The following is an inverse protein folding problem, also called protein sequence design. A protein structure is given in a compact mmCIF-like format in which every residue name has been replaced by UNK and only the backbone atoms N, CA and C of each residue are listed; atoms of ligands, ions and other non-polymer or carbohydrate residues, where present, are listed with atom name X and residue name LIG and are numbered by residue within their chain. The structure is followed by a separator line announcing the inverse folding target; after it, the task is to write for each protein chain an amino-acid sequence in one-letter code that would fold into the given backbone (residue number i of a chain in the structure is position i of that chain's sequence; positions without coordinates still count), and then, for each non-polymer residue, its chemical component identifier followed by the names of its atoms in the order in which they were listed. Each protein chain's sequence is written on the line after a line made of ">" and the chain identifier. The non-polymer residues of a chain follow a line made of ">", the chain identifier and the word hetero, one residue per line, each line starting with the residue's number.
data_IF_254216637058
#
_entry.id   IF_254216637058
#
_cell.length_a   1.000
_cell.length_b   1.000
_cell.length_c   1.000
_cell.angle_alpha   90.00
_cell.angle_beta   90.00
_cell.angle_gamma   90.00
#
_symmetry.space_group_name_H-M   'P 1'
#
loop_
_entity.id
_entity.type
_entity.pdbx_description
1 polymer ?
#
# COMPACT_ATOMS: atom_id res chain seq x y z
N UNK A 1 -34.14 -2.30 -15.96
CA UNK A 1 -33.06 -2.19 -15.39
C UNK A 1 -32.66 -0.78 -15.94
N UNK A 2 -32.30 -0.35 -14.93
CA UNK A 2 -31.70 1.28 -15.05
C UNK A 2 -30.31 0.79 -15.50
N UNK A 3 -29.62 0.82 -16.92
CA UNK A 3 -28.30 0.96 -17.09
C UNK A 3 -27.49 1.78 -16.19
N UNK A 4 -27.18 1.22 -14.88
CA UNK A 4 -26.18 2.16 -14.56
C UNK A 4 -24.93 2.67 -15.22
N UNK A 5 -24.82 3.86 -15.28
CA UNK A 5 -24.04 4.56 -16.06
C UNK A 5 -22.50 4.81 -15.93
N UNK A 6 -21.97 3.61 -16.94
CA UNK A 6 -20.59 3.57 -16.44
C UNK A 6 -19.32 4.50 -16.04
N UNK A 7 -18.96 3.99 -14.90
CA UNK A 7 -17.64 5.21 -14.40
C UNK A 7 -17.21 5.71 -15.13
N UNK A 8 -16.48 5.85 -16.31
CA UNK A 8 -16.01 6.50 -17.43
C UNK A 8 -17.29 7.30 -17.74
N UNK A 9 -18.39 7.18 -18.39
CA UNK A 9 -19.12 8.10 -18.96
C UNK A 9 -20.09 9.08 -17.26
N UNK A 10 -19.74 8.71 -16.51
CA UNK A 10 -20.12 9.72 -15.25
C UNK A 10 -18.57 10.45 -15.12
N UNK A 11 -17.54 9.91 -15.60
CA UNK A 11 -16.16 10.76 -15.43
C UNK A 11 -16.20 11.99 -16.82
N UNK A 12 -16.60 11.52 -17.81
CA UNK A 12 -16.98 12.42 -19.07
C UNK A 12 -17.96 13.54 -19.20
N UNK A 13 -19.04 13.44 -18.10
CA UNK A 13 -19.73 14.18 -17.58
C UNK A 13 -19.79 15.34 -17.12
N UNK A 14 -18.31 15.04 -15.87
CA UNK A 14 -17.83 16.17 -14.84
C UNK A 14 -16.99 16.61 -15.24
N UNK A 15 -15.87 15.91 -16.64
CA UNK A 15 -14.89 16.68 -16.94
C UNK A 15 -15.77 17.84 -17.90
N UNK A 16 -16.78 18.03 -18.42
CA UNK A 16 -17.56 18.92 -18.86
C UNK A 16 -17.50 20.39 -17.77
N UNK A 17 -17.94 20.02 -16.65
CA UNK A 17 -17.94 21.15 -15.87
C UNK A 17 -16.60 21.75 -15.34
N UNK A 18 -15.58 20.42 -15.23
CA UNK A 18 -14.41 20.70 -14.57
C UNK A 18 -13.51 20.38 -15.59
N UNK A 19 -12.81 21.39 -16.45
CA UNK A 19 -11.71 21.21 -17.26
C UNK A 19 -10.23 20.85 -16.69
N UNK A 20 -9.90 20.58 -15.33
CA UNK A 20 -8.92 19.99 -14.94
C UNK A 20 -9.15 18.99 -15.04
N UNK A 21 -9.77 17.88 -15.40
CA UNK A 21 -10.11 16.58 -15.34
C UNK A 21 -10.11 15.99 -17.10
N UNK A 22 -9.78 16.91 -17.99
CA UNK A 22 -9.83 16.90 -18.93
C UNK A 22 -8.17 15.85 -19.22
N UNK A 23 -6.93 16.04 -18.38
CA UNK A 23 -5.97 15.36 -18.33
C UNK A 23 -6.12 14.01 -17.92
N UNK A 24 -6.83 13.84 -17.40
CA UNK A 24 -7.49 12.23 -16.84
C UNK A 24 -8.53 11.41 -18.13
N UNK A 25 -9.28 12.37 -19.15
CA UNK A 25 -9.87 11.94 -19.42
C UNK A 25 -9.27 11.63 -20.75
N UNK A 26 -8.19 12.01 -21.61
CA UNK A 26 -7.53 12.13 -22.23
C UNK A 26 -6.50 10.84 -22.15
N UNK A 27 -6.15 10.31 -20.71
CA UNK A 27 -5.60 9.52 -20.48
C UNK A 27 -6.46 8.14 -20.74
N UNK A 28 -7.65 8.56 -20.05
CA UNK A 28 -8.40 7.04 -20.19
C UNK A 28 -8.61 6.38 -21.73
N UNK A 29 -9.02 7.86 -22.46
CA UNK A 29 -9.16 7.38 -23.84
C UNK A 29 -7.74 6.76 -24.56
N UNK A 30 -6.64 7.59 -24.37
CA UNK A 30 -5.77 6.65 -24.90
C UNK A 30 -5.31 5.12 -24.77
N UNK A 31 -5.71 5.18 -23.30
CA UNK A 31 -5.42 4.08 -22.72
C UNK A 31 -6.20 2.48 -22.67
N UNK A 32 -7.73 3.25 -22.99
CA UNK A 32 -8.93 2.14 -23.68
C UNK A 32 -8.77 2.24 -25.09
N UNK A 33 -8.05 3.01 -25.82
CA UNK A 33 -7.67 2.47 -27.55
C UNK A 33 -6.57 1.29 -27.45
N UNK A 34 -5.86 1.21 -26.28
CA UNK A 34 -4.90 -0.02 -26.31
C UNK A 34 -5.17 -1.24 -25.33
N UNK A 35 -5.99 -1.49 -24.44
CA UNK A 35 -6.76 -2.56 -23.93
C UNK A 35 -7.03 -3.28 -24.58
N UNK A 36 -6.19 -4.53 -24.28
CA UNK A 36 -6.51 -5.47 -25.40
C UNK A 36 -5.54 -5.86 -26.14
N UNK A 37 -4.96 -5.16 -26.89
CA UNK A 37 -3.59 -4.95 -27.47
C UNK A 37 -2.03 -5.08 -26.94
N UNK A 38 -2.06 -4.36 -25.87
CA UNK A 38 -0.60 -4.25 -25.52
C UNK A 38 -1.09 -4.54 -24.14
N UNK A 39 0.24 -5.55 -23.23
CA UNK A 39 0.12 -6.22 -22.12
C UNK A 39 -0.43 -5.31 -20.91
N UNK A 40 -1.66 -5.51 -20.06
CA UNK A 40 -2.32 -4.99 -19.29
C UNK A 40 -1.04 -3.89 -18.23
N UNK A 41 -0.08 -4.52 -17.44
CA UNK A 41 1.24 -4.03 -17.17
C UNK A 41 1.27 -2.56 -17.62
N UNK A 42 1.82 -2.76 -18.98
CA UNK A 42 2.65 -1.80 -19.84
C UNK A 42 1.41 -0.98 -20.11
N UNK A 43 -0.07 -1.11 -20.18
CA UNK A 43 -1.18 -0.10 -20.36
C UNK A 43 -1.78 0.90 -19.28
N UNK A 44 -1.25 -0.11 -18.03
CA UNK A 44 -1.63 0.82 -16.87
C UNK A 44 -0.54 1.78 -17.07
N UNK A 45 1.18 1.40 -16.69
CA UNK A 45 1.90 2.42 -16.89
C UNK A 45 2.09 3.32 -17.46
N UNK A 46 1.50 3.06 -18.88
CA UNK A 46 1.88 4.55 -19.17
C UNK A 46 0.69 5.04 -19.11
N UNK A 47 -0.45 5.04 -18.87
CA UNK A 47 -1.36 5.37 -18.07
C UNK A 47 -1.19 6.58 -16.80
N UNK A 48 -0.52 5.90 -15.94
CA UNK A 48 0.15 6.29 -14.66
C UNK A 48 1.10 7.29 -15.01
N UNK A 49 2.28 7.00 -16.51
CA UNK A 49 2.96 8.13 -16.51
C UNK A 49 2.34 9.31 -17.00
N UNK A 50 1.13 9.49 -17.87
CA UNK A 50 0.42 10.33 -18.49
C UNK A 50 -0.05 11.00 -17.62
N UNK A 51 -0.14 10.47 -16.47
CA UNK A 51 -0.80 11.63 -15.28
C UNK A 51 0.01 12.12 -14.46
N UNK A 52 1.75 12.37 -14.93
CA UNK A 52 2.47 13.01 -14.33
C UNK A 52 3.03 11.68 -12.85
N UNK A 53 2.14 10.80 -12.71
CA UNK A 53 2.36 9.50 -11.83
C UNK A 53 3.89 9.73 -11.47
N UNK A 54 5.01 9.59 -12.01
CA UNK A 54 6.43 9.39 -11.34
C UNK A 54 6.68 10.65 -10.54
N UNK A 55 6.28 11.65 -11.27
CA UNK A 55 6.71 12.97 -9.72
C UNK A 55 5.77 13.04 -8.85
N UNK A 56 4.18 12.43 -8.77
CA UNK A 56 3.69 12.47 -7.66
C UNK A 56 4.32 11.79 -7.19
N UNK A 57 4.34 10.41 -7.55
CA UNK A 57 4.44 9.30 -6.61
C UNK A 57 5.63 9.47 -5.61
N UNK A 58 7.06 9.91 -6.25
CA UNK A 58 8.13 10.60 -5.71
C UNK A 58 8.19 10.88 -4.95
N UNK A 59 7.19 12.31 -5.01
CA UNK A 59 6.96 13.39 -4.01
C UNK A 59 6.35 12.98 -3.02
N UNK A 60 5.99 12.08 -2.39
CA UNK A 60 4.40 11.53 -1.60
C UNK A 60 5.78 10.08 -1.21
N UNK A 61 5.95 9.42 -1.69
CA UNK A 61 6.50 8.66 -1.31
C UNK A 61 8.20 8.09 -1.63
N UNK A 62 8.59 8.75 -2.06
CA UNK A 62 10.09 8.90 -2.22
C UNK A 62 10.76 7.88 -3.72
N UNK A 63 11.84 8.03 -4.01
CA UNK A 63 11.92 6.72 -5.14
C UNK A 63 11.44 4.95 -4.74
N UNK A 64 11.62 4.76 -3.93
CA UNK A 64 11.10 3.49 -3.38
C UNK A 64 9.67 3.22 -3.59
N UNK A 65 9.03 4.17 -3.76
CA UNK A 65 7.68 4.37 -4.11
C UNK A 65 6.94 3.75 -5.37
N UNK A 66 8.30 4.54 -6.18
CA UNK A 66 7.82 4.63 -7.82
C UNK A 66 8.92 3.47 -8.13
N UNK A 67 9.84 3.00 -7.18
CA UNK A 67 10.13 1.40 -7.92
C UNK A 67 8.94 0.52 -7.21
N UNK A 68 8.45 0.57 -6.65
CA UNK A 68 7.35 -0.36 -6.07
C UNK A 68 5.92 -0.09 -7.43
N UNK A 69 5.93 0.73 -7.73
CA UNK A 69 5.07 1.06 -8.66
C UNK A 69 5.61 0.41 -10.18
N UNK A 70 6.80 0.23 -10.31
CA UNK A 70 7.48 0.14 -11.76
C UNK A 70 7.47 -1.39 -11.54
N UNK A 71 7.46 -2.35 -10.08
CA UNK A 71 7.68 -3.31 -9.77
C UNK A 71 5.88 -4.04 -10.10
N UNK A 72 4.96 -3.30 -9.52
CA UNK A 72 3.61 -3.36 -9.66
C UNK A 72 3.12 -3.98 -11.12
N UNK A 73 3.63 -2.76 -12.10
CA UNK A 73 3.18 -3.00 -13.24
C UNK A 73 3.90 -4.43 -14.56
N UNK A 74 5.17 -4.69 -13.55
CA UNK A 74 5.75 -5.73 -14.32
C UNK A 74 4.84 -7.29 -13.39
N UNK A 75 4.21 -7.41 -12.34
CA UNK A 75 3.40 -7.82 -12.11
C UNK A 75 2.24 -8.22 -12.66
N UNK A 76 1.63 -7.00 -12.98
CA UNK A 76 0.53 -6.68 -13.90
C UNK A 76 0.24 -8.22 -15.04
N UNK A 77 1.54 -7.42 -15.91
CA UNK A 77 1.98 -8.13 -17.17
C UNK A 77 2.37 -9.55 -16.41
N UNK A 78 2.45 -9.99 -15.34
CA UNK A 78 3.40 -11.44 -15.27
C UNK A 78 1.79 -12.35 -15.18
N UNK A 79 0.60 -11.66 -14.50
CA UNK A 79 -0.36 -11.74 -14.22
C UNK A 79 -1.37 -12.32 -15.08
N UNK A 80 -1.11 -11.33 -16.32
CA UNK A 80 -2.47 -11.36 -17.37
C UNK A 80 -2.47 -12.42 -17.99
N UNK A 81 -3.62 -12.75 -18.36
CA UNK A 81 -4.03 -14.25 -18.70
C UNK A 81 -5.11 -12.99 -19.76
N UNK A 82 -5.50 -14.67 -20.84
CA UNK A 82 -6.02 -13.96 -22.28
C UNK A 82 -8.06 -13.71 -21.67
N UNK A 83 -7.76 -14.42 -20.30
CA UNK A 83 -9.39 -14.13 -20.08
C UNK A 83 -9.50 -12.67 -19.05
N UNK A 84 -10.63 -11.67 -19.32
CA UNK A 84 -10.11 -10.87 -18.35
C UNK A 84 -10.47 -11.17 -16.72
N UNK A 85 -11.70 -11.63 -16.52
CA UNK A 85 -11.96 -12.38 -15.26
C UNK A 85 -10.70 -13.06 -14.56
N UNK A 86 -10.21 -14.09 -15.23
CA UNK A 86 -8.95 -15.09 -14.58
C UNK A 86 -7.76 -14.31 -14.52
N UNK A 87 -7.38 -13.13 -15.51
CA UNK A 87 -6.42 -11.89 -14.96
C UNK A 87 -6.80 -11.23 -13.70
N UNK A 88 -7.74 -10.82 -13.13
CA UNK A 88 -8.45 -9.68 -12.16
C UNK A 88 -8.49 -10.99 -11.07
N UNK A 89 -8.55 -12.26 -10.88
CA UNK A 89 -8.62 -13.48 -10.12
C UNK A 89 -7.10 -13.68 -9.72
N UNK A 90 -6.33 -13.63 -10.62
CA UNK A 90 -4.90 -14.09 -10.54
C UNK A 90 -3.99 -12.78 -9.66
N UNK A 91 -4.51 -11.93 -10.30
CA UNK A 91 -3.17 -10.45 -9.73
C UNK A 91 -4.07 -10.47 -8.40
N UNK A 92 -5.53 -10.73 -7.74
CA UNK A 92 -5.91 -10.28 -6.43
C UNK A 92 -5.10 -11.79 -5.87
N UNK A 93 -5.11 -12.70 -5.84
CA UNK A 93 -3.96 -14.21 -5.34
C UNK A 93 -2.86 -13.36 -4.84
N UNK A 94 -2.03 -13.06 -6.10
CA UNK A 94 -0.87 -12.58 -6.07
C UNK A 94 -0.72 -11.64 -5.38
N UNK A 95 -1.24 -10.40 -5.22
CA UNK A 95 -1.60 -9.01 -4.43
C UNK A 95 -1.14 -9.48 -2.92
N UNK A 96 -2.16 -10.36 -2.34
CA UNK A 96 -2.41 -11.19 -1.30
C UNK A 96 -1.39 -12.04 -0.64
N UNK A 97 -0.47 -12.07 -1.32
CA UNK A 97 1.08 -12.77 -1.16
C UNK A 97 2.32 -11.69 -1.08
N UNK A 98 2.17 -11.00 -1.44
CA UNK A 98 3.17 -9.38 -1.71
C UNK A 98 3.35 -8.68 -0.91
N UNK A 99 4.91 -8.60 -0.52
CA UNK A 99 5.44 -7.29 0.59
C UNK A 99 5.88 -6.53 -0.36
N UNK A 100 6.23 -5.58 0.34
CA UNK A 100 7.22 -4.68 -0.04
C UNK A 100 8.63 -5.19 -0.13
N UNK A 101 9.35 -4.72 -1.11
CA UNK A 101 10.92 -5.51 -1.14
C UNK A 101 11.36 -4.88 0.28
N UNK A 102 12.73 -5.56 1.06
CA UNK A 102 12.80 -5.13 1.81
C UNK A 102 14.21 -3.78 1.39
N UNK A 103 13.98 -2.68 1.91
CA UNK A 103 14.58 -1.62 1.53
C UNK A 103 16.61 -2.03 1.27
N UNK A 104 17.16 -1.83 0.65
CA UNK A 104 18.73 -1.82 0.68
C UNK A 104 19.16 -1.24 1.71
N UNK A 105 19.22 0.21 1.79
CA UNK A 105 19.11 0.84 3.14
C UNK A 105 19.10 0.38 4.07
N UNK A 106 18.25 -0.58 5.04
CA UNK A 106 17.75 -1.18 5.95
C UNK A 106 19.41 -2.04 6.46
N UNK A 107 19.74 -2.64 5.36
CA UNK A 107 21.35 -3.23 5.69
C UNK A 107 22.47 -2.07 6.93
N UNK A 108 22.18 -1.13 6.34
CA UNK A 108 23.14 0.37 7.33
C UNK A 108 22.43 0.65 8.40
N UNK A 109 21.19 0.45 8.59
CA UNK A 109 20.68 0.29 10.43
C UNK A 109 21.48 -0.40 10.88
N UNK A 110 21.57 0.59 12.33
CA UNK A 110 22.59 -0.04 13.51
C UNK A 110 21.51 -1.10 14.47
N UNK A 111 19.81 -0.83 14.31
CA UNK A 111 18.66 -1.85 14.79
C UNK A 111 18.19 -2.64 13.77
N UNK A 112 18.22 -3.97 13.96
CA UNK A 112 17.62 -5.01 13.48
C UNK A 112 16.05 -5.40 13.77
N UNK A 113 14.96 -5.32 13.27
CA UNK A 113 14.13 -6.19 13.65
C UNK A 113 13.48 -6.94 13.18
N UNK A 114 13.39 -8.66 13.83
CA UNK A 114 13.31 -9.58 13.24
C UNK A 114 11.79 -10.15 13.84
N UNK A 115 11.72 -11.05 13.28
CA UNK A 115 10.89 -12.49 14.49
C UNK A 115 12.26 -13.63 15.00
N UNK A 116 11.36 -13.92 16.12
CA UNK A 116 12.62 -15.12 17.24
C UNK A 116 12.76 -15.74 16.37
N UNK A 117 11.93 -16.62 15.25
CA UNK A 117 12.35 -17.59 14.23
C UNK A 117 13.37 -17.00 13.34
N UNK A 118 13.21 -16.40 12.96
CA UNK A 118 14.57 -15.27 12.09
C UNK A 118 15.47 -15.35 12.89
N UNK A 119 15.85 -14.93 14.40
CA UNK A 119 17.24 -14.55 14.88
C UNK A 119 17.65 -15.77 15.17
N UNK A 120 16.75 -17.16 14.98
CA UNK A 120 17.29 -18.56 15.51
C UNK A 120 19.09 -18.59 14.40
N UNK A 121 19.86 -18.82 15.44
CA UNK A 121 21.34 -19.35 15.33
C UNK A 121 22.21 -18.02 14.93
N UNK A 122 21.54 -16.93 15.14
CA UNK A 122 22.52 -15.93 14.79
C UNK A 122 22.65 -15.70 16.61
N UNK A 123 23.71 -14.40 16.07
CA UNK A 123 24.34 -13.56 17.97
C UNK A 123 24.25 -12.54 17.61
N UNK A 124 23.96 -11.62 18.43
CA UNK A 124 23.49 -10.18 18.70
C UNK A 124 24.64 -9.70 20.28
N UNK A 125 25.48 -8.81 20.12
CA UNK A 125 25.96 -8.01 21.26
C UNK A 125 24.69 -7.68 22.33
N UNK A 126 23.03 -7.29 21.67
CA UNK A 126 22.02 -6.97 22.64
C UNK A 126 21.33 -7.02 21.73
N UNK A 127 20.19 -7.89 22.90
CA UNK A 127 18.53 -8.18 22.28
C UNK A 127 17.84 -7.27 23.25
N UNK A 128 16.45 -7.12 21.94
CA UNK A 128 15.45 -6.09 23.29
C UNK A 128 14.68 -6.94 22.60
N UNK A 129 13.87 -8.19 23.97
CA UNK A 129 12.40 -8.80 23.50
C UNK A 129 11.32 -7.90 23.82
N UNK A 130 10.84 -6.85 23.65
CA UNK A 130 9.32 -6.08 23.93
C UNK A 130 8.51 -7.30 23.34
N UNK A 131 7.33 -7.10 24.67
CA UNK A 131 6.01 -7.02 24.84
C UNK A 131 5.67 -8.62 25.12
N UNK A 132 6.66 -9.58 26.04
CA UNK A 132 6.70 -10.56 26.34
C UNK A 132 5.27 -11.11 27.20
N UNK A 133 4.65 -10.29 27.61
CA UNK A 133 3.15 -10.17 28.22
C UNK A 133 2.28 -10.29 27.70
N UNK A 134 2.22 -9.89 25.80
CA UNK A 134 1.14 -9.81 25.04
C UNK A 134 0.98 -11.39 24.81
N UNK A 135 -0.56 -11.36 24.66
CA UNK A 135 -1.15 -12.43 24.79
C UNK A 135 -1.78 -12.75 23.30
N UNK A 136 -1.78 -13.07 22.11
CA UNK A 136 -2.15 -13.13 21.25
C UNK A 136 -3.65 -14.00 21.17
N UNK A 137 -3.35 -15.34 21.51
CA UNK A 137 -4.04 -16.70 21.38
C UNK A 137 -5.53 -16.42 22.39
N UNK A 138 -5.47 -15.89 23.12
CA UNK A 138 -6.41 -15.61 24.40
C UNK A 138 -7.38 -15.02 24.29
N UNK A 139 -7.41 -13.79 23.32
CA UNK A 139 -7.90 -12.29 23.21
C UNK A 139 -7.99 -12.56 21.59
N UNK A 140 -9.65 -12.90 21.52
CA UNK A 140 -9.67 -12.55 19.89
C UNK A 140 -9.42 -11.46 19.04
N UNK A 141 -10.03 -11.20 18.03
CA UNK A 141 -9.62 -10.17 16.51
C UNK A 141 -9.65 -8.85 17.25
N UNK A 142 -10.30 -8.62 18.72
CA UNK A 142 -10.45 -6.97 19.52
C UNK A 142 -9.24 -6.80 20.10
N UNK A 143 -7.84 -7.61 20.30
CA UNK A 143 -7.09 -7.06 21.29
C UNK A 143 -5.68 -6.59 20.33
N UNK A 144 -5.34 -5.07 20.55
CA UNK A 144 -5.31 -4.38 19.33
C UNK A 144 -3.55 -4.80 19.79
N UNK A 145 -2.87 -4.43 18.44
CA UNK A 145 -2.20 -4.96 18.58
C UNK A 145 -0.33 -4.33 19.59
N UNK A 146 0.53 -5.04 20.68
CA UNK A 146 0.97 -4.23 21.31
C UNK A 146 1.77 -2.86 21.01
N UNK A 147 1.96 -2.76 19.41
CA UNK A 147 2.07 -1.50 18.68
C UNK A 147 1.57 -1.41 17.72
N UNK A 148 1.43 -0.03 17.52
CA UNK A 148 0.66 0.46 15.93
C UNK A 148 2.11 1.25 14.97
N UNK A 149 2.03 0.78 14.12
CA UNK A 149 3.18 1.39 12.87
C UNK A 149 2.11 1.74 11.68
N UNK A 150 2.39 3.59 11.45
CA UNK A 150 1.84 3.81 10.36
C UNK A 150 2.48 4.64 9.53
N UNK A 151 2.37 5.08 8.34
CA UNK A 151 3.36 5.54 7.43
C UNK A 151 2.66 7.50 7.45
N UNK A 152 3.00 8.19 8.19
CA UNK A 152 2.58 9.97 8.26
C UNK A 152 2.31 10.17 7.01
N UNK A 153 0.95 10.62 6.50
CA UNK A 153 0.65 10.94 5.29
C UNK A 153 1.10 12.22 4.77
N UNK A 154 1.66 12.26 3.37
CA UNK A 154 2.36 14.04 3.28
C UNK A 154 3.86 14.15 3.67
N UNK A 155 4.25 13.35 4.76
CA UNK A 155 5.49 13.28 4.59
C UNK A 155 6.66 12.20 5.15
N UNK A 156 6.11 11.81 3.51
CA UNK A 156 7.65 10.99 2.23
C UNK A 156 7.76 9.55 3.81
N UNK A 157 8.86 9.12 3.95
CA UNK A 157 9.23 7.47 4.50
C UNK A 157 9.10 7.62 6.09
N UNK A 158 8.35 8.54 6.65
CA UNK A 158 8.19 8.99 8.07
C UNK A 158 7.21 7.96 8.64
N UNK A 159 7.85 7.06 9.13
CA UNK A 159 6.61 6.39 10.62
C UNK A 159 6.47 6.76 11.55
N UNK A 160 5.29 6.69 11.84
CA UNK A 160 4.93 6.86 13.55
C UNK A 160 4.54 5.43 13.84
N UNK A 161 5.05 5.92 15.47
CA UNK A 161 5.20 4.38 16.04
C UNK A 161 4.27 5.20 17.14
N UNK A 162 3.39 3.79 18.20
CA UNK A 162 2.49 3.95 18.61
C UNK A 162 2.45 2.81 20.15
N UNK A 163 2.65 3.02 21.03
CA UNK A 163 2.61 1.92 22.29
C UNK A 163 1.36 1.50 22.32
N UNK A 164 0.55 0.76 22.46
CA UNK A 164 -0.66 0.53 23.30
C UNK A 164 -0.83 1.26 24.54
N UNK A 165 -1.54 0.46 25.80
CA UNK A 165 -1.38 0.75 27.01
C UNK A 165 -0.43 1.09 27.60
N UNK A 166 -0.16 2.48 28.51
CA UNK A 166 0.65 2.43 29.39
C UNK A 166 0.29 1.86 30.89
N UNK A 167 1.69 0.98 31.04
CA UNK A 167 1.45 0.19 32.08
C UNK A 167 1.23 0.90 33.50
N UNK A 168 1.19 2.12 34.02
CA UNK A 168 0.91 2.67 34.61
C UNK A 168 -0.22 3.49 35.11
N UNK A 169 -0.94 3.34 33.54
CA UNK A 169 -2.18 4.49 34.10
C UNK A 169 -3.14 3.12 33.40
N UNK A 170 -2.97 2.39 32.74
CA UNK A 170 -3.34 1.50 31.67
C UNK A 170 -4.55 2.07 30.97
N UNK A 171 -4.27 2.88 30.71
CA UNK A 171 -5.10 3.79 29.24
C UNK A 171 -3.69 3.86 28.06
N UNK A 172 -4.58 3.79 27.03
CA UNK A 172 -4.10 3.83 25.52
C UNK A 172 -3.15 5.09 25.29
N UNK A 173 -1.91 5.27 24.66
CA UNK A 173 -1.57 7.01 24.53
C UNK A 173 -2.48 7.86 23.52
N UNK A 174 -2.64 8.98 23.77
CA UNK A 174 -3.29 9.48 22.47
C UNK A 174 -2.71 9.40 21.02
N UNK A 175 -1.31 9.27 20.86
CA UNK A 175 -0.87 8.83 19.42
C UNK A 175 -1.12 7.67 19.49
N UNK A 176 -1.54 6.42 20.01
CA UNK A 176 -1.96 5.13 19.68
C UNK A 176 -4.00 5.50 19.58
N UNK A 177 -4.41 6.09 19.92
CA UNK A 177 -5.88 6.63 19.25
C UNK A 177 -5.59 6.89 18.02
N UNK A 178 -5.04 7.83 17.85
CA UNK A 178 -4.95 8.46 16.52
C UNK A 178 -4.82 7.91 15.60
N UNK A 179 -3.28 6.83 15.40
CA UNK A 179 -3.24 5.68 14.96
C UNK A 179 -4.14 5.02 14.53
N UNK A 180 -4.69 4.30 15.47
CA UNK A 180 -5.75 3.29 15.37
C UNK A 180 -6.96 3.64 14.43
N UNK A 181 -7.18 5.12 14.64
CA UNK A 181 -8.07 5.87 14.11
C UNK A 181 -7.93 5.75 12.73
N UNK A 182 -6.56 6.38 12.26
CA UNK A 182 -6.38 6.52 11.02
C UNK A 182 -6.48 5.08 9.95
N UNK A 183 -5.88 4.05 10.54
CA UNK A 183 -6.02 2.74 10.37
C UNK A 183 -7.28 1.89 9.78
N UNK A 184 -7.95 2.48 10.37
CA UNK A 184 -9.94 2.49 10.46
C UNK A 184 -10.11 3.07 9.53
N UNK A 185 -9.98 4.41 8.98
CA UNK A 185 -10.03 4.81 8.01
C UNK A 185 -9.32 4.23 6.76
N UNK A 186 -8.74 3.42 6.25
CA UNK A 186 -8.31 3.29 5.69
C UNK A 186 -8.60 1.89 4.94
N UNK A 187 -9.32 1.34 5.92
CA UNK A 187 -9.99 -0.56 5.30
C UNK A 187 -11.56 -0.33 4.75
N UNK A 188 -11.84 0.74 4.10
CA UNK A 188 -12.85 1.33 3.49
C UNK A 188 -12.66 1.61 1.85
#
# INVERSE_FOLDING_TARGET
>A
MQDAESWVEKIRLTAKIHPEMNLLLNAIDQTLLRAGRDPLGKTVKEFWEALDGPRLTACLYGMAGVANCLRFFEILEDAEQGIPQETLNRIEVILDSLYEPIDPTTSRSQVQMMTIHRAKGLEFDCVFIPFMDYRPLTSGPKTPPPYLLERMPGAGDKHLIAMGKDRRTEEPTPTYRLLKKLQREREW
#
